data_IF_836731817380
#
_entry.id   IF_836731817380
#
_cell.length_a   1.000
_cell.length_b   1.000
_cell.length_c   1.000
_cell.angle_alpha   90.00
_cell.angle_beta   90.00
_cell.angle_gamma   90.00
#
_symmetry.space_group_name_H-M   'P 1'
#
loop_
_entity.id
_entity.type
_entity.pdbx_description
1 polymer ?
#
# COMPACT_ATOMS: atom_id res chain seq x y z
N UNK A 1 61.07 -8.05 -23.11
CA UNK A 1 59.63 -7.61 -22.79
C UNK A 1 60.17 -7.22 -21.58
N UNK A 2 59.97 -6.80 -20.96
CA UNK A 2 59.65 -5.41 -20.06
C UNK A 2 58.65 -5.67 -19.13
N UNK A 3 59.04 -5.69 -18.07
CA UNK A 3 58.62 -5.22 -16.50
C UNK A 3 57.75 -5.57 -15.81
N UNK A 4 57.87 -5.58 -14.63
CA UNK A 4 57.23 -5.72 -13.31
C UNK A 4 56.42 -6.09 -12.83
N UNK A 5 56.71 -7.22 -11.36
CA UNK A 5 55.52 -7.77 -10.69
C UNK A 5 54.99 -5.86 -10.16
N UNK A 6 53.61 -6.51 -9.59
CA UNK A 6 52.78 -5.45 -8.52
C UNK A 6 52.32 -5.84 -7.46
N UNK A 7 53.41 -6.07 -6.12
CA UNK A 7 52.59 -5.75 -4.68
C UNK A 7 51.28 -6.33 -4.36
N UNK A 8 51.39 -6.60 -4.03
CA UNK A 8 50.31 -6.77 -2.49
C UNK A 8 50.20 -5.57 -1.57
N UNK A 9 49.05 -4.84 -2.05
CA UNK A 9 49.19 -3.56 -1.41
C UNK A 9 48.01 -3.84 -0.35
N UNK A 10 48.35 -3.43 0.94
CA UNK A 10 47.40 -3.55 2.20
C UNK A 10 47.04 -2.24 1.82
N UNK A 11 45.44 -1.92 2.15
CA UNK A 11 44.22 -0.81 2.36
C UNK A 11 43.46 -1.15 3.22
N UNK A 12 43.79 -0.50 4.85
CA UNK A 12 42.83 0.32 4.90
C UNK A 12 41.86 0.55 5.29
N UNK A 13 41.33 0.35 6.74
CA UNK A 13 39.86 0.60 7.60
C UNK A 13 39.47 1.95 7.20
N UNK A 14 38.37 2.23 6.86
CA UNK A 14 36.85 3.18 7.18
C UNK A 14 35.78 2.47 6.78
N UNK A 15 34.72 3.07 7.63
CA UNK A 15 33.33 2.43 7.64
C UNK A 15 32.41 2.14 6.47
N UNK A 16 31.59 1.30 6.40
CA UNK A 16 30.77 1.39 5.55
C UNK A 16 29.40 1.74 6.46
N UNK A 17 28.84 2.57 5.94
CA UNK A 17 27.43 3.04 6.53
C UNK A 17 26.44 2.30 6.86
N UNK A 18 25.96 2.75 8.15
CA UNK A 18 24.78 1.95 8.75
C UNK A 18 23.28 2.01 7.41
N UNK A 19 23.04 0.74 7.57
CA UNK A 19 21.53 0.37 7.01
C UNK A 19 20.60 0.61 8.04
N UNK A 20 19.73 2.09 7.39
CA UNK A 20 18.41 2.12 8.10
C UNK A 20 17.61 0.94 8.45
N UNK A 21 17.32 0.89 9.82
CA UNK A 21 15.96 -0.23 9.86
C UNK A 21 15.62 -1.54 10.75
N UNK A 22 17.26 -1.67 11.10
CA UNK A 22 16.96 -2.97 12.22
C UNK A 22 17.03 -2.15 13.82
N UNK A 23 16.49 -2.49 15.11
CA UNK A 23 16.74 -1.70 16.21
C UNK A 23 17.41 -2.68 16.67
N UNK A 24 18.71 -1.98 17.39
CA UNK A 24 19.80 -2.63 18.14
C UNK A 24 19.05 -3.39 19.52
N UNK A 25 19.09 -4.37 20.15
CA UNK A 25 19.24 -4.26 21.34
C UNK A 25 19.51 -3.75 22.68
N UNK A 26 18.92 -3.46 23.48
CA UNK A 26 19.69 -2.67 24.77
C UNK A 26 20.60 -2.95 24.90
N UNK A 27 22.07 -2.71 25.80
CA UNK A 27 23.43 -3.00 25.69
C UNK A 27 22.98 -2.78 27.38
N UNK A 28 22.98 -3.65 28.36
CA UNK A 28 22.57 -3.32 29.51
C UNK A 28 23.70 -2.61 31.02
N UNK A 29 23.59 -1.62 31.24
CA UNK A 29 24.22 -0.87 32.28
C UNK A 29 24.30 0.21 32.58
N UNK A 30 23.42 1.11 31.97
CA UNK A 30 23.82 2.64 31.82
C UNK A 30 22.57 3.26 32.85
N UNK A 31 22.61 4.26 33.88
CA UNK A 31 21.76 5.22 34.51
C UNK A 31 21.08 5.93 33.89
N UNK A 32 19.76 6.17 34.08
CA UNK A 32 18.71 6.90 32.77
C UNK A 32 19.27 8.68 33.27
N UNK A 33 19.32 9.32 32.18
CA UNK A 33 19.84 10.57 32.47
C UNK A 33 18.40 11.04 32.80
N UNK A 34 17.97 12.61 33.50
CA UNK A 34 17.14 12.68 34.35
C UNK A 34 16.39 13.79 33.09
N UNK A 35 15.12 13.81 33.09
CA UNK A 35 13.87 14.57 32.07
C UNK A 35 14.09 16.38 32.70
N UNK A 36 13.91 17.35 31.39
CA UNK A 36 13.36 18.78 31.59
C UNK A 36 12.18 18.80 32.38
N UNK A 37 12.12 19.46 32.56
CA UNK A 37 10.63 20.31 33.50
C UNK A 37 9.57 20.67 32.66
N UNK A 38 8.27 20.68 32.41
CA UNK A 38 7.03 21.02 31.50
C UNK A 38 6.44 20.33 30.36
N UNK A 39 5.69 19.22 30.87
CA UNK A 39 5.05 18.66 29.76
C UNK A 39 3.90 18.11 30.72
N UNK A 40 2.65 18.22 30.54
CA UNK A 40 1.23 17.88 31.20
C UNK A 40 1.03 16.42 31.23
N UNK A 41 0.55 16.00 32.62
CA UNK A 41 0.63 14.52 32.91
C UNK A 41 0.01 13.74 32.00
N UNK A 42 0.31 12.83 30.98
CA UNK A 42 -0.45 11.72 30.76
C UNK A 42 -0.71 10.59 31.42
N UNK A 43 -1.65 10.28 31.66
CA UNK A 43 -2.08 9.26 32.27
C UNK A 43 -1.61 8.13 32.34
N UNK A 44 -1.13 7.31 33.40
CA UNK A 44 -0.14 6.40 33.17
C UNK A 44 -1.36 4.66 32.82
N UNK A 45 -0.48 3.90 32.02
CA UNK A 45 -1.61 2.95 31.29
C UNK A 45 -1.56 1.60 32.40
N UNK A 46 -3.04 2.24 33.08
CA UNK A 46 -3.59 0.80 33.51
C UNK A 46 -2.61 -0.21 32.91
N UNK A 47 -2.37 -1.50 34.18
CA UNK A 47 -1.92 -2.70 33.74
C UNK A 47 -3.40 -3.69 32.63
N UNK A 48 -2.74 -3.92 31.39
CA UNK A 48 -3.95 -4.79 30.87
C UNK A 48 -4.21 -6.34 31.05
N UNK A 49 -5.56 -6.74 31.50
CA UNK A 49 -6.15 -7.46 32.27
C UNK A 49 -5.41 -8.75 31.44
N UNK A 50 -5.22 -9.97 32.73
CA UNK A 50 -4.57 -11.54 31.98
C UNK A 50 -5.19 -12.21 31.20
N UNK A 51 -4.75 -12.65 29.95
CA UNK A 51 -5.46 -13.10 29.29
C UNK A 51 -5.72 -14.83 29.95
N UNK A 52 -7.11 -15.33 29.74
CA UNK A 52 -7.82 -16.32 30.46
C UNK A 52 -6.53 -17.34 30.07
N UNK A 53 -6.46 -18.29 30.97
CA UNK A 53 -5.41 -19.50 30.89
C UNK A 53 -6.50 -20.53 29.78
N UNK A 54 -5.88 -20.95 29.03
CA UNK A 54 -6.80 -22.12 28.32
C UNK A 54 -6.74 -23.53 29.46
N UNK A 55 -8.69 -23.69 29.17
CA UNK A 55 -8.81 -24.73 30.26
C UNK A 55 -8.42 -26.14 29.91
N UNK A 56 -8.05 -26.98 30.95
CA UNK A 56 -7.90 -28.17 31.10
C UNK A 56 -8.71 -29.23 30.14
N UNK A 57 -7.97 -30.09 29.64
CA UNK A 57 -8.97 -30.92 28.79
C UNK A 57 -10.08 -31.77 29.26
N UNK A 58 -10.94 -31.74 28.49
CA UNK A 58 -12.22 -32.61 29.08
C UNK A 58 -11.38 -34.31 29.44
N UNK A 59 -12.11 -35.15 30.00
CA UNK A 59 -12.03 -36.72 30.55
C UNK A 59 -11.75 -37.57 29.21
N UNK A 60 -10.70 -37.98 28.68
CA UNK A 60 -11.32 -39.38 27.70
C UNK A 60 -12.16 -40.49 28.69
N UNK A 61 -13.03 -41.11 27.78
CA UNK A 61 -13.83 -41.84 28.10
C UNK A 61 -12.67 -43.33 28.53
N UNK A 62 -13.26 -44.24 29.24
CA UNK A 62 -12.56 -45.13 30.04
C UNK A 62 -12.76 -46.52 28.70
N UNK A 63 -11.08 -47.13 28.33
CA UNK A 63 -11.44 -48.04 27.14
C UNK A 63 -11.41 -49.34 28.46
N UNK A 64 -12.29 -50.04 28.10
CA UNK A 64 -12.28 -51.88 28.96
C UNK A 64 -10.71 -52.90 28.93
N UNK A 65 -10.03 -52.82 30.23
CA UNK A 65 -9.05 -52.91 29.94
C UNK A 65 -9.34 -55.05 29.48
N UNK A 66 -8.41 -55.25 28.66
CA UNK A 66 -8.70 -57.00 28.11
C UNK A 66 -7.98 -58.04 29.35
N UNK A 67 -8.79 -58.97 30.06
CA UNK A 67 -8.62 -60.05 31.05
C UNK A 67 -6.94 -60.39 30.63
N UNK A 68 -6.20 -60.73 32.30
CA UNK A 68 -5.05 -61.08 31.74
C UNK A 68 -5.24 -62.44 32.09
N UNK A 69 -4.40 -63.50 30.53
CA UNK A 69 -4.30 -64.58 30.76
C UNK A 69 -3.57 -65.30 31.42
N UNK A 70 -3.59 -66.61 32.02
CA UNK A 70 -2.38 -67.30 32.84
C UNK A 70 -1.47 -67.62 31.75
N UNK A 71 -0.17 -67.97 32.48
CA UNK A 71 1.12 -68.30 31.93
C UNK A 71 0.81 -69.27 32.66
N UNK A 72 1.53 -70.61 31.27
CA UNK A 72 1.51 -71.66 30.78
C UNK A 72 2.89 -72.06 31.26
N UNK A 73 4.23 -71.49 31.55
CA UNK A 73 5.17 -72.13 32.53
C UNK A 73 5.18 -72.44 33.13
N UNK A 74 4.16 -73.58 33.74
CA UNK A 74 5.19 -75.03 34.95
C UNK A 74 4.71 -75.77 34.53
N UNK A 75 5.43 -76.80 34.72
CA UNK A 75 5.50 -78.39 34.36
C UNK A 75 5.62 -79.15 33.06
N UNK A 76 6.73 -79.28 32.69
CA UNK A 76 7.07 -80.80 32.44
C UNK A 76 8.36 -80.60 32.83
N UNK A 77 8.51 -81.79 33.48
CA UNK A 77 9.81 -82.42 34.07
C UNK A 77 10.44 -83.03 32.66
N UNK A 78 11.98 -83.29 33.21
CA UNK A 78 13.09 -83.61 32.53
C UNK A 78 12.40 -85.48 31.43
N UNK A 79 12.65 -85.91 30.15
CA UNK A 79 13.37 -87.24 30.08
C UNK A 79 14.27 -86.69 28.75
N UNK A 80 15.54 -87.36 28.99
CA UNK A 80 16.55 -87.53 27.82
C UNK A 80 16.23 -88.81 27.20
N UNK A 81 16.67 -89.04 26.39
CA UNK A 81 17.52 -90.12 25.72
C UNK A 81 18.54 -89.90 24.91
N UNK A 82 19.87 -90.92 24.88
CA UNK A 82 20.95 -90.83 24.56
C UNK A 82 21.10 -90.81 22.79
N UNK A 83 22.20 -89.90 22.65
CA UNK A 83 23.00 -90.49 21.52
C UNK A 83 22.52 -91.09 20.02
N UNK A 84 22.55 -90.43 18.94
CA UNK A 84 22.82 -90.76 18.06
C UNK A 84 23.32 -89.16 17.21
N UNK A 85 24.51 -89.41 16.01
CA UNK A 85 24.96 -88.46 15.54
C UNK A 85 23.65 -87.86 14.56
N UNK A 86 23.36 -87.18 14.87
CA UNK A 86 22.92 -85.87 13.26
C UNK A 86 23.77 -84.46 13.47
N UNK A 87 24.41 -84.32 12.48
CA UNK A 87 25.29 -83.13 12.63
C UNK A 87 24.44 -82.35 11.00
N UNK A 88 23.93 -81.19 11.42
CA UNK A 88 23.24 -80.51 10.66
C UNK A 88 21.69 -80.46 10.35
N UNK A 89 20.83 -80.85 11.40
CA UNK A 89 19.32 -81.15 11.43
C UNK A 89 18.73 -79.83 12.16
N UNK A 90 19.98 -79.29 12.91
CA UNK A 90 18.92 -78.85 14.14
C UNK A 90 19.71 -76.60 13.68
N UNK A 91 20.79 -76.96 12.69
CA UNK A 91 20.96 -75.60 12.16
C UNK A 91 20.11 -74.91 11.21
N UNK A 92 19.52 -75.88 10.37
CA UNK A 92 18.48 -75.74 9.15
C UNK A 92 17.31 -74.74 9.68
N UNK A 93 16.86 -75.46 11.27
CA UNK A 93 15.67 -74.98 11.64
C UNK A 93 16.30 -73.15 12.11
N UNK A 94 17.28 -72.54 11.91
CA UNK A 94 18.05 -71.25 12.27
C UNK A 94 17.97 -70.46 10.76
N UNK A 95 18.78 -71.36 10.02
CA UNK A 95 18.81 -70.91 8.51
C UNK A 95 18.07 -70.27 7.55
N UNK A 96 16.56 -70.31 8.30
CA UNK A 96 15.32 -69.45 7.93
C UNK A 96 14.82 -68.24 8.35
N UNK A 97 15.07 -67.87 9.23
CA UNK A 97 14.68 -66.69 10.67
C UNK A 97 15.19 -65.27 10.19
N UNK A 98 16.83 -65.24 9.41
CA UNK A 98 17.31 -64.03 9.04
C UNK A 98 18.48 -64.43 7.78
N UNK A 99 17.62 -63.61 7.11
CA UNK A 99 18.67 -62.85 6.40
C UNK A 99 20.06 -62.24 6.16
N UNK A 100 20.25 -61.56 7.65
CA UNK A 100 21.33 -60.95 8.02
C UNK A 100 22.53 -61.80 8.40
N UNK A 101 23.71 -61.49 7.82
CA UNK A 101 25.12 -62.21 8.97
C UNK A 101 24.84 -62.38 10.09
N UNK A 102 26.01 -63.68 10.39
CA UNK A 102 25.55 -64.11 11.45
C UNK A 102 26.23 -63.35 12.71
N UNK A 103 27.17 -62.58 12.29
CA UNK A 103 28.03 -61.46 13.25
C UNK A 103 27.09 -60.63 13.66
N UNK A 104 26.59 -60.05 12.96
CA UNK A 104 25.19 -58.86 12.54
C UNK A 104 24.09 -59.49 14.10
N UNK A 105 23.72 -60.84 13.91
CA UNK A 105 22.65 -60.86 15.06
C UNK A 105 23.17 -61.19 16.11
N UNK A 106 24.67 -62.03 15.94
CA UNK A 106 25.17 -61.69 17.29
C UNK A 106 24.93 -60.06 18.31
N UNK A 107 25.59 -59.35 17.75
CA UNK A 107 25.38 -57.76 17.90
C UNK A 107 24.00 -57.20 17.97
N UNK A 108 23.23 -57.50 17.61
CA UNK A 108 22.02 -57.32 17.72
C UNK A 108 21.38 -57.71 19.33
N UNK A 109 21.58 -58.99 18.92
CA UNK A 109 21.01 -59.86 20.35
C UNK A 109 21.83 -59.78 21.81
N UNK A 110 22.77 -59.18 21.42
CA UNK A 110 23.86 -58.97 22.45
C UNK A 110 23.12 -57.51 23.15
N UNK A 111 22.91 -56.48 21.75
CA UNK A 111 22.78 -55.21 22.36
C UNK A 111 21.11 -55.40 22.94
N UNK A 112 20.13 -55.86 22.41
CA UNK A 112 19.10 -56.34 23.27
C UNK A 112 19.12 -57.08 24.18
N UNK A 113 19.68 -57.81 24.59
CA UNK A 113 20.03 -58.55 25.94
C UNK A 113 20.44 -57.53 27.38
N UNK A 114 21.81 -56.50 26.64
CA UNK A 114 21.75 -55.57 27.42
C UNK A 114 21.01 -54.46 28.06
N UNK A 115 19.80 -54.34 27.63
CA UNK A 115 19.17 -53.10 27.58
C UNK A 115 19.98 -52.27 27.28
N UNK A 116 21.19 -52.04 26.22
CA UNK A 116 22.06 -50.81 25.63
C UNK A 116 21.17 -50.96 23.85
N UNK A 117 19.82 -50.99 24.00
CA UNK A 117 19.45 -50.91 22.74
C UNK A 117 19.34 -49.68 21.89
N UNK A 118 20.55 -49.27 22.41
CA UNK A 118 20.82 -47.58 21.56
C UNK A 118 19.75 -46.66 21.56
N UNK A 119 19.87 -45.08 21.26
CA UNK A 119 19.10 -44.18 21.34
C UNK A 119 17.75 -44.52 20.06
N UNK A 120 16.40 -44.49 19.79
CA UNK A 120 15.45 -44.30 18.85
C UNK A 120 15.67 -44.02 17.83
N UNK A 121 16.82 -43.20 17.43
CA UNK A 121 16.84 -43.11 16.14
C UNK A 121 18.14 -44.16 15.58
N UNK A 122 19.12 -44.94 16.53
CA UNK A 122 19.74 -45.66 16.09
C UNK A 122 18.57 -47.51 15.70
N UNK A 123 17.94 -47.42 16.04
CA UNK A 123 16.66 -48.17 15.96
C UNK A 123 15.98 -48.18 15.22
N UNK A 124 15.47 -46.69 14.26
CA UNK A 124 14.91 -46.65 13.26
C UNK A 124 15.71 -46.28 12.04
N UNK A 125 17.00 -46.16 12.15
CA UNK A 125 18.19 -46.68 11.03
C UNK A 125 18.41 -48.31 10.85
N UNK A 126 18.32 -48.90 11.58
CA UNK A 126 18.11 -50.43 11.71
C UNK A 126 17.08 -51.42 10.58
N UNK A 127 15.79 -50.48 11.56
CA UNK A 127 14.61 -51.18 11.03
C UNK A 127 13.59 -50.41 9.31
N UNK A 128 14.16 -49.21 9.44
CA UNK A 128 13.53 -48.70 8.04
C UNK A 128 14.38 -48.07 7.22
N UNK A 129 15.84 -47.90 7.43
CA UNK A 129 16.88 -47.46 6.86
C UNK A 129 16.61 -46.20 6.19
N UNK A 130 17.66 -45.94 4.85
CA UNK A 130 16.96 -44.94 4.20
C UNK A 130 15.99 -45.04 3.19
N UNK A 131 15.03 -45.59 3.61
CA UNK A 131 13.63 -45.99 2.56
C UNK A 131 13.02 -44.65 3.24
N UNK A 132 12.82 -44.74 4.05
CA UNK A 132 11.93 -42.99 4.46
C UNK A 132 12.71 -42.07 4.10
N UNK A 133 13.82 -41.61 4.56
CA UNK A 133 14.73 -40.41 3.46
C UNK A 133 14.08 -40.48 2.03
N UNK A 134 14.11 -41.43 1.32
CA UNK A 134 14.16 -41.31 -0.23
C UNK A 134 12.01 -41.35 -0.11
N UNK A 135 11.60 -41.84 0.45
CA UNK A 135 9.79 -41.26 0.23
C UNK A 135 9.79 -40.02 0.64
N UNK A 136 10.46 -39.47 1.46
CA UNK A 136 10.06 -38.37 1.83
C UNK A 136 10.81 -37.31 0.66
N UNK A 137 11.27 -37.44 0.06
CA UNK A 137 12.43 -36.17 -0.72
C UNK A 137 11.65 -36.70 -2.54
N UNK A 138 11.33 -37.90 -2.40
CA UNK A 138 9.79 -38.16 -3.66
C UNK A 138 8.69 -37.48 -3.01
N UNK A 139 8.12 -37.52 -2.08
CA UNK A 139 6.69 -36.53 -1.75
C UNK A 139 7.36 -35.57 -1.71
N UNK A 140 8.50 -34.63 -1.25
CA UNK A 140 8.51 -33.30 -1.24
C UNK A 140 9.07 -32.91 -2.86
N UNK A 141 9.53 -33.72 -3.59
CA UNK A 141 9.85 -33.35 -4.91
C UNK A 141 8.59 -33.15 -5.81
N UNK A 142 7.46 -34.29 -5.59
CA UNK A 142 6.38 -34.12 -5.86
C UNK A 142 5.50 -32.75 -5.02
N UNK A 143 5.17 -32.65 -4.19
CA UNK A 143 4.67 -31.41 -3.98
C UNK A 143 5.53 -29.98 -4.48
N UNK A 144 6.53 -30.09 -4.63
CA UNK A 144 7.52 -28.61 -5.37
C UNK A 144 7.34 -29.07 -6.74
N UNK A 145 6.89 -30.51 -7.56
CA UNK A 145 6.38 -30.36 -9.07
C UNK A 145 5.27 -30.10 -9.45
N UNK A 146 4.73 -30.25 -8.40
CA UNK A 146 2.73 -30.01 -8.04
C UNK A 146 2.77 -28.62 -7.82
N UNK A 147 3.51 -27.67 -6.83
CA UNK A 147 3.52 -26.21 -6.60
C UNK A 147 3.64 -25.53 -8.43
N UNK A 148 5.06 -26.52 -9.10
CA UNK A 148 5.25 -25.59 -10.13
C UNK A 148 4.41 -25.87 -11.28
N UNK A 149 3.86 -26.84 -11.06
CA UNK A 149 2.64 -27.31 -12.08
C UNK A 149 1.58 -25.94 -12.15
N UNK A 150 0.85 -26.16 -10.23
CA UNK A 150 -0.11 -25.23 -10.87
C UNK A 150 0.40 -23.74 -11.22
N UNK A 151 1.30 -23.00 -11.02
CA UNK A 151 2.31 -21.83 -11.32
C UNK A 151 2.11 -21.47 -12.88
N UNK A 152 2.46 -22.86 -13.32
CA UNK A 152 2.75 -22.57 -14.68
C UNK A 152 1.13 -23.08 -15.74
N UNK A 153 0.27 -23.86 -14.84
CA UNK A 153 -0.86 -23.70 -15.55
C UNK A 153 -1.74 -22.94 -15.34
N UNK A 154 -1.61 -21.82 -14.01
CA UNK A 154 -2.24 -20.72 -13.61
C UNK A 154 -2.37 -19.77 -15.15
N UNK A 155 -3.51 -19.25 -15.80
CA UNK A 155 -3.58 -17.93 -16.85
C UNK A 155 -2.77 -16.99 -16.30
N UNK A 156 -1.83 -16.81 -17.41
CA UNK A 156 -0.90 -15.79 -17.16
C UNK A 156 -2.08 -14.39 -17.41
N UNK A 157 -2.43 -13.49 -16.48
CA UNK A 157 -3.09 -11.97 -16.36
C UNK A 157 -2.14 -11.14 -16.82
N UNK A 158 -2.53 -10.81 -17.95
CA UNK A 158 -1.34 -10.01 -18.32
C UNK A 158 -2.28 -8.63 -18.13
N UNK A 159 -2.10 -7.40 -17.85
CA UNK A 159 -2.58 -6.53 -18.19
C UNK A 159 -2.75 -6.35 -19.33
N UNK A 160 -4.06 -5.81 -20.02
CA UNK A 160 -3.99 -5.45 -21.58
C UNK A 160 -3.94 -4.09 -21.48
N UNK A 161 -3.01 -3.73 -22.24
CA UNK A 161 -2.90 -2.44 -22.32
C UNK A 161 -3.74 -1.60 -23.65
N UNK A 162 -3.83 -2.86 -24.37
CA UNK A 162 -4.97 -2.47 -25.46
C UNK A 162 -6.09 -2.07 -24.68
N UNK A 163 -6.80 -1.67 -24.01
CA UNK A 163 -7.86 -1.21 -24.02
C UNK A 163 -8.03 0.37 -23.48
N UNK A 164 -6.70 0.76 -22.97
CA UNK A 164 -6.22 1.85 -22.59
C UNK A 164 -5.70 2.67 -24.34
N UNK A 165 -5.29 2.07 -25.09
CA UNK A 165 -4.92 2.90 -26.63
C UNK A 165 -5.89 2.83 -27.28
N UNK A 166 -7.60 2.16 -26.90
CA UNK A 166 -8.43 2.24 -27.91
C UNK A 166 -8.76 3.37 -26.95
N UNK A 167 -9.22 3.17 -25.57
CA UNK A 167 -9.99 4.55 -24.93
C UNK A 167 -9.25 5.84 -25.50
N UNK A 168 -7.70 5.86 -25.50
CA UNK A 168 -7.00 7.15 -25.70
C UNK A 168 -7.61 7.66 -27.36
N UNK A 169 -7.74 6.26 -28.28
CA UNK A 169 -7.80 6.78 -29.85
C UNK A 169 -9.52 7.14 -29.76
N UNK A 170 -10.94 6.56 -28.89
CA UNK A 170 -11.81 7.56 -28.56
C UNK A 170 -12.06 8.49 -28.09
N UNK A 171 -10.92 9.44 -27.44
CA UNK A 171 -10.74 10.38 -26.42
C UNK A 171 -10.38 11.69 -27.19
N UNK A 172 -9.38 10.86 -28.77
CA UNK A 172 -9.14 11.96 -29.38
C UNK A 172 -10.13 12.42 -30.59
N UNK A 173 -10.60 11.32 -31.03
CA UNK A 173 -11.71 11.54 -32.05
C UNK A 173 -12.83 12.52 -31.42
N UNK A 174 -13.25 12.45 -30.06
CA UNK A 174 -13.91 13.60 -29.35
C UNK A 174 -13.67 15.00 -29.21
N UNK A 175 -12.39 15.13 -28.86
CA UNK A 175 -11.67 16.25 -28.72
C UNK A 175 -11.39 17.18 -29.97
N UNK A 176 -11.42 15.89 -31.30
CA UNK A 176 -11.81 16.75 -32.55
C UNK A 176 -12.28 17.13 -33.39
N UNK A 177 -13.88 16.64 -32.65
CA UNK A 177 -15.06 17.10 -32.53
C UNK A 177 -15.90 18.40 -32.09
N UNK A 178 -15.16 18.58 -30.63
CA UNK A 178 -15.06 19.29 -29.68
C UNK A 178 -14.57 20.74 -30.39
N UNK A 179 -13.13 20.67 -31.04
CA UNK A 179 -12.42 21.56 -31.96
C UNK A 179 -13.05 21.88 -33.30
N UNK A 180 -14.03 21.20 -33.86
CA UNK A 180 -14.63 21.82 -34.98
C UNK A 180 -15.73 22.00 -34.80
N UNK A 181 -16.75 21.65 -33.38
CA UNK A 181 -17.60 22.34 -32.87
C UNK A 181 -17.78 23.59 -31.98
N UNK A 182 -16.58 24.10 -31.27
CA UNK A 182 -16.49 25.15 -30.19
C UNK A 182 -16.44 26.29 -31.23
N UNK A 183 -15.77 26.76 -32.78
CA UNK A 183 -15.68 27.93 -33.72
C UNK A 183 -17.30 28.15 -33.72
N UNK A 184 -17.97 27.15 -34.40
CA UNK A 184 -19.60 27.13 -35.03
C UNK A 184 -20.29 27.48 -33.99
N UNK A 185 -19.98 27.50 -32.82
CA UNK A 185 -20.93 27.51 -31.77
C UNK A 185 -20.59 29.02 -31.26
N UNK A 186 -19.48 29.23 -31.22
CA UNK A 186 -18.76 31.16 -31.26
C UNK A 186 -19.44 32.10 -32.12
N UNK A 187 -19.65 31.66 -33.55
CA UNK A 187 -20.25 31.82 -34.52
C UNK A 187 -21.77 32.57 -34.61
N UNK A 188 -22.49 30.89 -34.21
CA UNK A 188 -23.87 30.97 -33.71
C UNK A 188 -23.85 32.27 -32.58
N UNK A 189 -23.34 31.80 -32.02
CA UNK A 189 -23.53 32.84 -30.85
C UNK A 189 -23.33 34.53 -31.14
N UNK A 190 -22.27 34.77 -32.36
CA UNK A 190 -22.20 36.21 -32.40
C UNK A 190 -23.08 36.83 -33.46
N UNK A 191 -23.51 35.75 -34.51
CA UNK A 191 -24.77 36.23 -35.01
C UNK A 191 -25.87 36.07 -34.84
N UNK A 192 -26.27 35.38 -33.60
CA UNK A 192 -27.16 35.21 -32.71
C UNK A 192 -28.47 34.17 -33.01
N UNK A 193 -27.99 33.38 -33.75
CA UNK A 193 -28.91 32.07 -34.58
C UNK A 193 -29.15 31.65 -33.26
N UNK A 194 -30.42 31.59 -32.66
CA UNK A 194 -31.02 30.91 -31.33
C UNK A 194 -31.70 29.38 -31.70
N UNK A 195 -31.77 29.45 -33.14
CA UNK A 195 -31.66 28.01 -33.60
C UNK A 195 -30.76 26.77 -33.47
N UNK A 196 -29.50 27.46 -34.41
CA UNK A 196 -28.18 26.61 -34.35
C UNK A 196 -27.65 26.41 -33.23
N UNK A 197 -27.79 27.26 -31.97
CA UNK A 197 -27.46 27.30 -30.66
C UNK A 197 -28.29 26.25 -30.05
N UNK A 198 -29.60 25.94 -30.20
CA UNK A 198 -30.69 25.54 -29.14
C UNK A 198 -29.91 24.12 -29.90
N UNK A 199 -29.42 23.37 -30.68
CA UNK A 199 -28.94 22.52 -31.46
C UNK A 199 -27.49 21.96 -30.99
N UNK A 200 -26.36 23.26 -31.07
CA UNK A 200 -25.34 23.08 -30.66
C UNK A 200 -24.63 22.72 -28.70
N UNK A 201 -25.74 23.21 -28.38
CA UNK A 201 -25.72 23.55 -26.61
C UNK A 201 -25.54 22.46 -25.93
N UNK A 202 -26.82 21.32 -26.54
CA UNK A 202 -26.94 20.04 -25.79
C UNK A 202 -25.80 18.83 -26.32
N UNK A 203 -25.02 18.94 -27.83
CA UNK A 203 -24.18 18.27 -28.74
C UNK A 203 -22.73 18.54 -27.61
N UNK A 204 -22.70 19.89 -27.76
CA UNK A 204 -21.00 19.94 -27.02
C UNK A 204 -21.33 19.66 -25.40
N UNK A 205 -22.49 19.79 -24.44
CA UNK A 205 -22.39 19.16 -23.03
C UNK A 205 -21.70 17.67 -22.79
N UNK A 206 -22.39 17.16 -24.11
CA UNK A 206 -22.73 15.53 -23.79
C UNK A 206 -21.16 15.03 -24.50
N UNK A 207 -20.82 15.89 -25.52
CA UNK A 207 -19.34 15.55 -25.99
C UNK A 207 -18.40 15.89 -25.08
N UNK A 208 -18.65 16.86 -23.75
CA UNK A 208 -17.93 17.38 -22.82
C UNK A 208 -17.99 15.91 -21.91
N UNK A 209 -19.14 15.83 -21.43
CA UNK A 209 -19.33 14.47 -20.77
C UNK A 209 -18.64 12.90 -20.84
N UNK A 210 -18.68 12.95 -22.29
CA UNK A 210 -18.28 11.66 -22.74
C UNK A 210 -16.02 11.86 -22.62
N UNK A 211 -15.69 12.75 -22.78
CA UNK A 211 -14.50 13.29 -22.77
C UNK A 211 -14.34 13.00 -21.24
N UNK A 212 -14.76 14.02 -20.58
CA UNK A 212 -14.26 13.44 -19.02
C UNK A 212 -14.57 12.16 -18.61
N UNK A 213 -15.62 11.28 -18.79
CA UNK A 213 -15.76 9.79 -18.88
C UNK A 213 -14.65 8.99 -19.19
N UNK A 214 -14.21 9.73 -20.69
CA UNK A 214 -12.56 8.11 -21.21
C UNK A 214 -11.55 9.17 -20.71
N UNK A 215 -11.64 10.10 -20.12
CA UNK A 215 -10.45 10.35 -19.10
C UNK A 215 -10.17 9.91 -17.68
N UNK A 216 -11.33 9.74 -16.95
CA UNK A 216 -11.31 9.51 -15.73
C UNK A 216 -11.31 7.88 -16.06
N UNK A 217 -11.63 7.06 -17.08
CA UNK A 217 -11.31 5.60 -16.98
C UNK A 217 -10.27 5.20 -17.61
N UNK A 218 -8.92 6.61 -18.36
CA UNK A 218 -8.31 6.70 -18.23
C UNK A 218 -6.83 6.44 -17.39
N UNK A 219 -7.54 7.66 -16.93
CA UNK A 219 -7.12 7.33 -15.21
C UNK A 219 -7.02 6.76 -14.96
N UNK A 220 -7.38 5.58 -14.72
CA UNK A 220 -7.71 4.69 -14.19
C UNK A 220 -8.57 4.33 -12.51
N UNK A 221 -9.45 5.54 -12.55
CA UNK A 221 -10.04 6.24 -11.14
C UNK A 221 -11.58 5.22 -11.17
N UNK A 222 -11.77 4.25 -10.72
CA UNK A 222 -12.68 3.21 -10.84
C UNK A 222 -13.54 3.53 -9.44
N UNK A 223 -14.54 4.18 -9.51
CA UNK A 223 -15.10 3.95 -8.59
C UNK A 223 -15.61 4.93 -6.73
N UNK A 224 -16.38 5.60 -6.55
CA UNK A 224 -17.00 6.33 -5.67
C UNK A 224 -16.48 7.45 -4.45
N UNK A 225 -16.02 8.39 -4.89
CA UNK A 225 -17.05 9.77 -4.10
C UNK A 225 -17.18 10.60 -4.80
N UNK A 226 -18.30 11.45 -4.96
CA UNK A 226 -18.45 12.69 -5.38
C UNK A 226 -17.58 13.61 -4.39
N UNK A 227 -16.39 13.69 -5.07
CA UNK A 227 -15.62 14.57 -4.33
C UNK A 227 -14.47 15.30 -5.15
N UNK A 228 -14.79 16.38 -5.99
CA UNK A 228 -13.67 17.02 -6.84
C UNK A 228 -12.91 16.65 -8.24
N UNK A 229 -13.69 16.89 -9.19
CA UNK A 229 -13.12 17.93 -9.73
C UNK A 229 -12.21 18.68 -10.18
N UNK A 230 -11.47 17.85 -10.84
CA UNK A 230 -9.84 19.04 -11.83
C UNK A 230 -9.03 17.80 -12.42
N UNK A 231 -8.39 17.81 -13.76
CA UNK A 231 -8.39 18.77 -14.68
C UNK A 231 -8.69 18.47 -16.22
N UNK A 232 -8.95 19.06 -16.78
CA UNK A 232 -8.34 20.19 -17.67
C UNK A 232 -9.88 21.06 -18.57
N UNK A 233 -10.71 21.68 -17.41
CA UNK A 233 -10.39 23.00 -17.24
C UNK A 233 -10.92 23.80 -16.04
N UNK A 234 -10.86 23.02 -14.64
CA UNK A 234 -11.40 23.47 -13.68
C UNK A 234 -10.84 24.17 -12.74
N UNK A 235 -9.51 24.69 -12.84
CA UNK A 235 -8.78 25.60 -12.41
C UNK A 235 -8.69 27.16 -12.62
N UNK A 236 -8.85 26.78 -13.95
CA UNK A 236 -9.07 28.50 -14.56
C UNK A 236 -10.83 29.03 -14.14
N UNK A 237 -11.54 27.83 -14.23
CA UNK A 237 -13.02 28.03 -13.99
C UNK A 237 -13.42 28.23 -12.20
N UNK A 238 -12.90 27.76 -11.24
CA UNK A 238 -12.92 27.81 -9.89
C UNK A 238 -12.05 29.37 -9.96
N UNK A 239 -10.82 29.75 -10.48
CA UNK A 239 -9.76 30.74 -10.25
C UNK A 239 -11.00 31.94 -10.32
N UNK A 240 -11.72 31.66 -11.68
CA UNK A 240 -12.87 32.75 -12.51
C UNK A 240 -13.73 33.03 -11.20
N UNK A 241 -15.04 32.06 -10.54
CA UNK A 241 -15.87 31.78 -9.64
C UNK A 241 -14.97 32.62 -8.87
N UNK A 242 -14.02 32.38 -8.05
CA UNK A 242 -13.61 32.94 -7.11
C UNK A 242 -13.22 34.35 -7.09
N UNK A 243 -12.57 34.52 -8.45
CA UNK A 243 -12.62 36.66 -8.84
C UNK A 243 -13.40 36.99 -8.99
N UNK A 244 -14.37 36.27 -9.20
CA UNK A 244 -15.81 36.79 -9.56
C UNK A 244 -16.53 36.90 -7.97
N UNK A 245 -16.46 36.24 -7.23
CA UNK A 245 -16.57 36.30 -5.60
C UNK A 245 -15.87 37.81 -4.77
N UNK A 246 -14.63 37.48 -5.14
CA UNK A 246 -13.80 38.75 -5.11
C UNK A 246 -14.24 40.12 -5.87
N UNK A 247 -14.50 40.29 -6.58
CA UNK A 247 -14.68 41.87 -7.60
C UNK A 247 -16.46 42.09 -6.60
N UNK A 248 -17.12 40.87 -6.24
CA UNK A 248 -18.48 41.15 -5.20
C UNK A 248 -17.89 41.93 -4.05
N UNK A 249 -17.41 41.09 -3.23
CA UNK A 249 -16.28 41.71 -2.10
C UNK A 249 -16.12 42.98 -2.14
N UNK A 250 -15.09 42.99 -2.98
CA UNK A 250 -14.19 44.32 -3.27
C UNK A 250 -15.50 45.49 -3.77
N UNK A 251 -16.27 45.62 -4.49
CA UNK A 251 -17.03 46.36 -4.39
C UNK A 251 -18.40 46.86 -3.09
N UNK A 252 -18.61 45.57 -2.68
CA UNK A 252 -19.15 45.89 -0.91
C UNK A 252 -18.39 47.07 -0.26
N UNK A 253 -17.30 46.61 -0.31
CA UNK A 253 -15.99 47.03 0.77
C UNK A 253 -16.10 48.57 0.45
N UNK A 254 -15.40 49.08 -0.71
CA UNK A 254 -15.00 50.18 -1.15
C UNK A 254 -16.13 50.74 -1.21
N UNK A 255 -17.20 50.18 -1.56
CA UNK A 255 -18.66 51.35 -2.11
C UNK A 255 -19.33 51.65 -0.37
N UNK A 256 -18.80 51.33 0.68
CA UNK A 256 -19.94 51.36 2.04
C UNK A 256 -18.37 52.38 2.33
N UNK A 257 -17.31 51.88 2.66
CA UNK A 257 -16.03 52.38 3.63
C UNK A 257 -15.56 53.34 3.08
N UNK A 258 -15.32 53.62 1.75
CA UNK A 258 -14.50 54.62 1.44
C UNK A 258 -14.89 56.54 1.77
N UNK A 259 -14.43 57.39 2.02
CA UNK A 259 -14.63 58.49 2.16
C UNK A 259 -15.22 59.19 0.41
N UNK A 260 -16.27 59.74 0.81
CA UNK A 260 -16.92 60.48 -0.85
C UNK A 260 -15.65 61.03 -1.57
N UNK A 261 -14.60 62.34 -0.73
CA UNK A 261 -13.70 62.69 -1.52
C UNK A 261 -12.25 62.26 -1.86
N UNK A 262 -12.15 60.89 -1.24
CA UNK A 262 -11.23 59.68 -2.42
C UNK A 262 -11.62 59.03 -3.12
N UNK A 263 -13.13 58.61 -3.28
CA UNK A 263 -14.43 58.44 -4.20
C UNK A 263 -13.89 59.17 -5.55
N UNK A 264 -14.48 60.50 -5.19
CA UNK A 264 -14.26 61.33 -5.83
C UNK A 264 -13.14 61.38 -7.01
N UNK A 265 -12.02 61.28 -6.21
CA UNK A 265 -10.36 61.39 -6.90
C UNK A 265 -9.79 60.49 -7.58
N UNK A 266 -10.54 58.92 -6.86
CA UNK A 266 -10.60 57.96 -7.71
C UNK A 266 -11.71 58.03 -9.28
N UNK A 267 -13.26 58.23 -8.99
CA UNK A 267 -13.29 58.44 -10.40
C UNK A 267 -13.24 59.60 -11.35
N UNK A 268 -12.10 60.47 -11.10
CA UNK A 268 -11.16 61.30 -11.56
C UNK A 268 -10.07 60.78 -12.47
N UNK A 269 -9.23 59.37 -11.92
CA UNK A 269 -8.00 58.70 -11.90
C UNK A 269 -8.20 58.11 -13.45
N UNK A 270 -7.22 57.94 -13.97
CA UNK A 270 -7.06 56.40 -15.20
C UNK A 270 -6.82 55.60 -14.87
N UNK A 271 -6.84 55.14 -13.52
CA UNK A 271 -7.23 53.80 -13.13
C UNK A 271 -8.66 53.17 -12.55
N UNK A 272 -10.05 54.18 -12.54
CA UNK A 272 -11.40 53.88 -12.44
C UNK A 272 -11.73 53.51 -14.14
N UNK A 273 -11.09 53.34 -15.35
CA UNK A 273 -11.28 52.88 -16.44
C UNK A 273 -10.94 51.37 -16.28
N UNK A 274 -9.87 50.76 -15.39
CA UNK A 274 -9.68 49.61 -15.33
C UNK A 274 -10.39 48.46 -14.39
N UNK A 275 -10.72 49.69 -12.99
CA UNK A 275 -11.68 49.27 -12.20
C UNK A 275 -13.41 48.86 -13.46
N UNK A 276 -13.81 49.70 -13.88
CA UNK A 276 -14.90 49.96 -14.58
C UNK A 276 -15.11 48.66 -15.24
N UNK A 277 -13.67 48.54 -16.16
CA UNK A 277 -14.03 47.21 -16.99
C UNK A 277 -14.04 45.89 -16.51
N UNK A 278 -13.18 45.58 -15.48
CA UNK A 278 -13.12 44.44 -14.79
C UNK A 278 -14.42 44.34 -13.84
N UNK A 279 -14.95 45.34 -13.21
CA UNK A 279 -15.89 44.99 -12.32
C UNK A 279 -17.21 45.01 -13.50
N UNK A 280 -17.48 45.04 -14.40
CA UNK A 280 -18.04 45.22 -15.40
C UNK A 280 -18.49 43.53 -15.93
N UNK A 281 -17.05 43.04 -16.24
CA UNK A 281 -17.03 41.50 -16.69
C UNK A 281 -16.22 40.72 -16.16
N UNK A 282 -16.22 40.41 -14.75
CA UNK A 282 -15.16 40.01 -13.99
C UNK A 282 -14.57 38.18 -14.79
N UNK A 283 -15.21 38.06 -14.96
CA UNK A 283 -15.46 36.73 -15.72
C UNK A 283 -14.66 36.59 -17.20
N UNK A 284 -14.05 37.83 -17.75
CA UNK A 284 -13.59 37.59 -19.03
C UNK A 284 -12.86 39.17 -18.91
N UNK A 285 -12.30 38.99 -17.76
CA UNK A 285 -10.62 40.07 -17.48
C UNK A 285 -9.98 38.65 -17.51
N UNK A 286 -8.90 39.00 -18.65
CA UNK A 286 -7.49 38.87 -18.84
C UNK A 286 -6.62 38.65 -17.31
N UNK A 287 -5.50 37.95 -16.71
CA UNK A 287 -4.58 38.04 -15.53
C UNK A 287 -4.11 39.20 -15.19
N UNK A 288 -3.34 40.03 -16.71
CA UNK A 288 -3.00 41.40 -16.88
C UNK A 288 -3.55 42.31 -16.14
N UNK A 289 -5.20 42.64 -16.38
CA UNK A 289 -6.23 43.64 -16.30
C UNK A 289 -6.48 43.01 -14.45
N UNK A 290 -6.83 41.74 -14.44
CA UNK A 290 -7.32 40.98 -12.94
C UNK A 290 -5.72 41.35 -11.75
N UNK A 291 -4.33 41.39 -12.64
CA UNK A 291 -3.49 41.92 -11.66
C UNK A 291 -3.42 43.16 -10.93
N UNK A 292 -4.20 44.34 -12.15
CA UNK A 292 -3.73 45.62 -12.45
C UNK A 292 -5.33 45.79 -11.63
N UNK A 293 -5.97 45.68 -11.25
CA UNK A 293 -7.16 45.35 -10.42
C UNK A 293 -6.99 45.22 -9.13
N UNK A 294 -6.31 44.24 -8.66
CA UNK A 294 -6.04 43.74 -7.45
C UNK A 294 -5.50 44.92 -7.01
N UNK A 295 -4.22 45.37 -7.44
CA UNK A 295 -3.10 46.57 -7.32
C UNK A 295 -3.82 48.17 -7.07
N UNK A 296 -5.25 47.67 -7.77
CA UNK A 296 -5.69 49.30 -8.01
C UNK A 296 -6.15 48.98 -6.06
N UNK A 297 -6.99 48.20 -5.81
CA UNK A 297 -8.01 47.66 -5.01
C UNK A 297 -6.85 47.86 -3.62
N UNK A 298 -6.29 47.32 -3.38
CA UNK A 298 -5.26 47.41 -2.14
C UNK A 298 -4.64 48.88 -2.05
N UNK A 299 -4.37 49.38 -3.14
CA UNK A 299 -4.30 50.56 -2.70
C UNK A 299 -5.47 51.91 -2.45
N UNK A 300 -6.35 51.27 -2.91
CA UNK A 300 -7.70 51.70 -2.08
C UNK A 300 -8.20 51.33 -0.47
N UNK A 301 -8.02 50.41 -0.87
CA UNK A 301 -7.97 49.71 1.24
C UNK A 301 -6.76 50.30 1.71
N UNK A 302 -5.52 50.53 1.63
CA UNK A 302 -4.76 51.32 2.10
C UNK A 302 -5.39 52.99 2.40
N UNK A 303 -6.40 53.43 1.59
CA UNK A 303 -7.14 54.83 1.79
C UNK A 303 -8.48 54.60 3.10
N UNK A 304 -8.55 53.17 3.37
CA UNK A 304 -9.75 53.01 4.57
C UNK A 304 -9.24 54.00 5.94
N UNK A 305 -9.81 53.68 7.07
CA UNK A 305 -9.78 53.88 8.21
C UNK A 305 -9.53 52.49 9.29
N UNK A 306 -8.15 52.30 9.53
CA UNK A 306 -7.89 51.30 10.07
C UNK A 306 -8.92 49.83 10.59
N UNK A 307 -9.86 50.87 11.80
CA UNK A 307 -11.15 50.43 12.42
C UNK A 307 -12.00 49.14 11.46
N UNK A 308 -12.50 50.03 9.93
CA UNK A 308 -12.70 49.19 8.71
C UNK A 308 -12.07 48.07 8.15
N UNK A 309 -10.83 48.32 8.13
CA UNK A 309 -9.36 47.24 7.63
C UNK A 309 -9.32 46.20 8.94
N UNK A 310 -9.68 46.52 10.38
CA UNK A 310 -9.51 45.49 11.35
C UNK A 310 -11.06 44.58 11.05
N UNK A 311 -12.36 45.19 10.75
CA UNK A 311 -13.32 44.82 10.70
C UNK A 311 -13.35 43.40 9.64
N UNK A 312 -12.60 44.25 8.56
CA UNK A 312 -12.78 43.54 6.95
C UNK A 312 -11.74 42.23 7.61
N UNK A 313 -10.63 41.63 7.79
CA UNK A 313 -9.77 41.01 7.60
C UNK A 313 -10.32 39.84 8.51
N UNK A 314 -10.92 40.37 9.92
CA UNK A 314 -11.83 39.35 11.06
C UNK A 314 -12.84 38.94 10.26
N UNK A 315 -13.10 39.21 9.36
CA UNK A 315 -14.36 38.47 8.31
C UNK A 315 -14.48 37.19 7.17
N UNK A 316 -15.26 36.31 7.28
CA UNK A 316 -15.12 35.17 6.57
C UNK A 316 -14.84 35.55 5.04
N UNK A 317 -15.01 36.87 4.20
CA UNK A 317 -14.29 37.85 3.02
C UNK A 317 -12.97 37.86 2.61
N UNK A 318 -12.48 37.70 3.95
CA UNK A 318 -10.83 38.06 3.88
C UNK A 318 -10.33 36.64 2.70
N UNK A 319 -11.14 35.63 3.25
CA UNK A 319 -10.71 34.07 3.13
C UNK A 319 -9.98 34.17 1.46
N UNK A 320 -11.12 35.20 0.67
CA UNK A 320 -11.19 35.12 -0.84
C UNK A 320 -10.06 36.51 -1.29
N UNK A 321 -10.42 37.32 -0.39
CA UNK A 321 -9.29 38.32 -0.58
C UNK A 321 -7.90 37.90 -0.34
N UNK A 322 -7.30 37.25 0.44
CA UNK A 322 -5.85 36.86 0.17
C UNK A 322 -5.98 35.34 -0.10
N UNK A 323 -6.94 34.37 -0.71
CA UNK A 323 -6.32 33.71 -1.96
C UNK A 323 -5.84 33.73 -2.94
N UNK A 324 -6.82 35.26 -3.62
CA UNK A 324 -6.91 36.14 -4.78
C UNK A 324 -5.44 36.74 -4.98
N UNK A 325 -5.21 37.50 -3.78
CA UNK A 325 -3.81 37.88 -3.28
C UNK A 325 -2.56 37.40 -3.32
N UNK A 326 -2.75 36.08 -2.98
CA UNK A 326 -1.75 35.20 -3.68
C UNK A 326 -1.12 34.75 -4.90
N UNK A 327 -2.17 35.04 -5.75
CA UNK A 327 -2.15 34.58 -7.19
C UNK A 327 -1.44 35.83 -7.66
N UNK A 328 -2.14 37.26 -7.45
CA UNK A 328 -1.38 38.22 -8.42
C UNK A 328 -0.67 39.13 -7.54
N UNK A 329 0.19 38.55 -6.94
CA UNK A 329 1.62 39.45 -5.97
C UNK A 329 2.33 39.51 -6.60
#
# INVERSE_FOLDING_TARGET
MNLMGLRKGKKNKAPAAPAPGLPLPPLPGMPPLPAPPGAPAADAPLPLPLAPAPESPMPLPEAPTPPAEPSLWATAGQEQPAGSKEEDKYGDLWAKRSEKPLPQIYGHIDRISSADAGSLLDRYADRFGHSLDRDIIVLRKKEHDDKVSEVRDAPVVELIEDEEDDLATQLLAIENELRSLRPEYQEAKASGDAHLLSELRPVLENLMKERKNLQALIAGEEDETPTTAQEVTDEEQDEDDLFVSFVAIVDDLLGSNLPADVVNAFLASEEFAIYQEVGGDPSNADDELRAAFFGIVDGQLGNMAPEDIDAFVNSAEFSTYSAVGAQYQ
#
